data_IF_115525530755
#
_entry.id   IF_115525530755
#
_cell.length_a   1.000
_cell.length_b   1.000
_cell.length_c   1.000
_cell.angle_alpha   90.00
_cell.angle_beta   90.00
_cell.angle_gamma   90.00
#
_symmetry.space_group_name_H-M   'P 1'
#
loop_
_entity.id
_entity.type
_entity.pdbx_description
1 polymer ?
#
# COMPACT_ATOMS: atom_id res chain seq x y z
N UNK A 1 10.82 19.78 -15.66
CA UNK A 1 11.96 19.15 -14.90
C UNK A 1 12.29 17.53 -16.17
N UNK A 2 13.33 16.86 -15.35
CA UNK A 2 13.84 15.80 -16.52
C UNK A 2 14.40 15.15 -15.56
N UNK A 3 13.60 13.47 -15.66
CA UNK A 3 13.57 12.37 -14.75
C UNK A 3 14.84 11.08 -15.35
N UNK A 4 14.83 10.54 -14.44
CA UNK A 4 16.30 9.14 -14.90
C UNK A 4 14.97 8.02 -14.48
N UNK A 5 14.59 7.45 -15.09
CA UNK A 5 14.23 5.79 -15.32
C UNK A 5 14.75 4.96 -15.15
N UNK A 6 14.95 4.57 -14.16
CA UNK A 6 15.34 3.14 -13.48
C UNK A 6 14.47 1.91 -13.70
N UNK A 7 14.61 1.12 -14.68
CA UNK A 7 13.86 -0.01 -14.95
C UNK A 7 14.09 -1.25 -16.02
N UNK A 8 14.07 -2.17 -15.11
CA UNK A 8 14.61 -3.49 -15.67
C UNK A 8 13.78 -4.12 -17.35
N UNK A 9 12.71 -3.05 -17.56
CA UNK A 9 11.91 -3.46 -19.22
C UNK A 9 12.29 -2.16 -19.54
N UNK A 10 12.73 -2.54 -21.09
CA UNK A 10 13.44 -0.88 -22.01
C UNK A 10 12.23 -0.33 -22.06
N UNK A 11 11.22 -0.99 -22.93
CA UNK A 11 9.87 0.04 -23.10
C UNK A 11 9.53 1.01 -21.71
N UNK A 12 9.18 0.62 -20.68
CA UNK A 12 9.46 1.22 -19.69
C UNK A 12 10.00 2.32 -19.01
N UNK A 13 11.34 2.11 -19.20
CA UNK A 13 12.69 3.28 -18.98
C UNK A 13 12.58 4.46 -19.75
N UNK A 14 11.89 5.02 -20.87
CA UNK A 14 11.93 5.19 -21.95
C UNK A 14 10.24 6.43 -21.64
N UNK A 15 9.34 5.90 -20.47
CA UNK A 15 8.06 6.15 -20.30
C UNK A 15 8.70 8.24 -19.47
N UNK A 16 7.47 9.06 -19.86
CA UNK A 16 7.52 10.76 -19.86
C UNK A 16 8.74 10.99 -20.11
N UNK A 17 9.75 10.33 -21.46
CA UNK A 17 10.29 11.31 -21.68
C UNK A 17 12.37 11.16 -20.95
N UNK A 18 11.90 10.49 -19.84
CA UNK A 18 13.26 10.49 -19.01
C UNK A 18 14.21 9.66 -19.35
N UNK A 19 15.34 9.95 -19.52
CA UNK A 19 16.44 9.44 -19.23
C UNK A 19 16.90 8.11 -19.15
N UNK A 20 16.67 7.11 -19.61
CA UNK A 20 16.25 5.84 -19.67
C UNK A 20 18.04 4.84 -19.22
N UNK A 21 17.30 4.16 -17.87
CA UNK A 21 18.60 3.14 -17.50
C UNK A 21 17.89 1.94 -17.05
N UNK A 22 18.45 0.76 -18.68
CA UNK A 22 17.96 -0.59 -17.84
C UNK A 22 19.02 -1.38 -17.49
N UNK A 23 18.24 -1.38 -15.89
CA UNK A 23 19.07 -1.97 -14.81
C UNK A 23 18.09 -2.45 -13.87
N UNK A 24 18.74 -3.21 -12.86
CA UNK A 24 17.72 -3.57 -11.82
C UNK A 24 18.05 -2.17 -10.53
N UNK A 25 17.50 -1.90 -9.90
CA UNK A 25 16.79 -0.78 -9.20
C UNK A 25 18.02 -0.85 -8.18
N UNK A 26 18.42 -1.79 -7.59
CA UNK A 26 19.54 -1.75 -6.32
C UNK A 26 20.94 -1.62 -7.28
N UNK A 27 21.61 -2.06 -8.29
CA UNK A 27 22.46 -1.86 -8.72
C UNK A 27 22.71 -0.27 -9.80
N UNK A 28 21.72 0.60 -10.50
CA UNK A 28 21.60 1.39 -10.07
C UNK A 28 21.88 2.59 -9.01
N UNK A 29 20.99 2.28 -8.21
CA UNK A 29 21.41 3.14 -7.44
C UNK A 29 23.20 2.95 -7.16
N UNK A 30 22.86 2.14 -6.54
CA UNK A 30 24.93 1.24 -6.02
C UNK A 30 25.70 1.93 -6.66
N UNK A 31 25.77 1.97 -8.23
CA UNK A 31 26.35 2.94 -9.30
C UNK A 31 26.11 4.25 -9.18
N UNK A 32 24.78 5.02 -8.93
CA UNK A 32 24.77 6.41 -8.64
C UNK A 32 24.89 7.03 -7.43
N UNK A 33 24.96 6.44 -6.34
CA UNK A 33 25.44 6.74 -5.25
C UNK A 33 26.95 7.68 -5.22
N UNK A 34 27.96 6.99 -5.80
CA UNK A 34 29.04 7.50 -5.08
C UNK A 34 29.47 8.90 -6.83
N UNK A 35 28.77 8.15 -7.22
CA UNK A 35 28.43 9.71 -8.72
C UNK A 35 27.65 10.82 -8.23
N UNK A 36 27.08 10.76 -7.15
CA UNK A 36 26.54 11.81 -6.81
C UNK A 36 27.03 12.47 -5.37
N UNK A 37 28.56 11.65 -5.18
CA UNK A 37 29.22 12.32 -4.19
C UNK A 37 29.43 13.79 -3.93
N UNK A 38 29.06 14.57 -2.60
CA UNK A 38 29.11 15.84 -2.51
C UNK A 38 27.53 16.77 -3.36
N UNK A 39 27.13 15.90 -3.75
CA UNK A 39 25.57 16.44 -4.24
C UNK A 39 24.75 16.89 -3.39
N UNK A 40 24.20 18.39 -3.03
CA UNK A 40 23.27 18.18 -2.36
C UNK A 40 22.33 19.60 -2.94
N UNK A 41 20.83 19.14 -3.02
CA UNK A 41 20.06 20.72 -2.78
C UNK A 41 19.86 21.62 -1.87
N UNK A 42 19.42 22.88 -2.40
CA UNK A 42 19.79 24.18 -1.67
C UNK A 42 18.93 23.42 -0.44
N UNK A 43 19.49 24.29 0.84
CA UNK A 43 18.66 23.93 2.44
C UNK A 43 17.17 24.86 2.01
N UNK A 44 16.86 25.51 1.79
CA UNK A 44 15.45 26.34 1.19
C UNK A 44 14.63 25.62 0.80
N UNK A 45 15.13 24.62 -0.74
CA UNK A 45 14.21 23.44 -0.89
C UNK A 45 14.20 21.93 -0.07
N UNK A 46 14.97 21.69 0.94
CA UNK A 46 14.84 20.39 2.05
C UNK A 46 14.16 21.06 2.52
N UNK A 47 14.28 22.76 3.32
CA UNK A 47 13.85 22.68 4.28
C UNK A 47 12.26 22.97 3.85
N UNK A 48 11.38 23.95 2.67
CA UNK A 48 10.46 23.22 1.90
C UNK A 48 9.97 22.18 1.78
N UNK A 49 10.39 21.75 1.63
CA UNK A 49 9.70 19.95 1.69
C UNK A 49 9.49 19.28 2.81
N UNK A 50 10.61 19.57 3.97
CA UNK A 50 10.46 18.89 5.20
C UNK A 50 8.80 19.24 5.71
N UNK A 51 8.63 20.77 5.95
CA UNK A 51 7.69 21.33 6.57
C UNK A 51 6.34 21.29 5.39
N UNK A 52 6.59 20.67 4.27
CA UNK A 52 5.01 20.10 3.22
C UNK A 52 4.83 18.62 3.35
N UNK A 53 5.97 18.43 4.30
CA UNK A 53 5.75 16.82 4.93
C UNK A 53 5.02 16.63 5.91
N UNK A 54 5.47 17.58 7.32
CA UNK A 54 4.87 17.77 8.29
C UNK A 54 2.81 18.11 8.17
N UNK A 55 3.29 19.25 7.54
CA UNK A 55 1.57 19.74 7.01
C UNK A 55 0.74 18.51 6.41
N UNK A 56 1.32 17.59 5.70
CA UNK A 56 0.72 16.23 4.87
C UNK A 56 0.31 15.48 6.54
N UNK A 57 1.09 15.28 7.46
CA UNK A 57 1.01 14.40 8.45
C UNK A 57 0.22 15.17 9.26
N UNK A 58 0.32 16.14 9.41
CA UNK A 58 -0.72 16.86 10.46
C UNK A 58 -2.10 16.99 9.99
N UNK A 59 -2.33 17.14 8.53
CA UNK A 59 -3.72 16.87 7.85
C UNK A 59 -4.28 15.62 7.72
N UNK A 60 -3.13 14.73 8.06
CA UNK A 60 -3.85 13.50 7.65
C UNK A 60 -4.11 12.87 9.41
N UNK A 61 -3.45 13.54 10.13
CA UNK A 61 -3.86 13.25 11.60
C UNK A 61 -5.08 13.56 11.73
N UNK A 62 -5.43 15.00 11.59
CA UNK A 62 -6.46 15.59 11.48
C UNK A 62 -7.97 14.87 10.91
N UNK A 63 -7.47 14.13 9.78
CA UNK A 63 -8.84 13.63 9.03
C UNK A 63 -8.74 12.24 9.72
N UNK A 64 -7.96 11.78 10.73
CA UNK A 64 -8.37 10.43 11.56
C UNK A 64 -9.03 10.43 12.56
N UNK A 65 -8.77 11.88 13.00
CA UNK A 65 -9.68 11.76 14.43
C UNK A 65 -11.31 11.96 14.52
N UNK A 66 -11.43 11.10 15.34
CA UNK A 66 -12.87 10.82 15.49
C UNK A 66 -13.44 11.16 17.13
N UNK A 67 -14.94 11.19 17.78
CA UNK A 67 -15.18 11.20 18.92
C UNK A 67 -15.70 9.99 18.86
N UNK A 68 -16.34 10.12 20.19
CA UNK A 68 -16.65 8.48 20.79
C UNK A 68 -18.31 8.62 20.46
N UNK A 69 -18.91 7.19 19.72
CA UNK A 69 -19.83 7.50 19.16
C UNK A 69 -20.78 8.38 17.94
N UNK A 70 -19.79 9.13 17.38
CA UNK A 70 -19.62 9.01 16.03
C UNK A 70 -20.13 8.17 15.06
N UNK A 71 -20.47 8.94 13.88
CA UNK A 71 -20.80 7.89 12.55
C UNK A 71 -19.64 8.51 11.92
N UNK A 72 -18.47 7.11 11.48
CA UNK A 72 -17.40 7.10 11.14
C UNK A 72 -17.94 7.38 9.82
N UNK A 73 -16.87 8.63 9.06
CA UNK A 73 -16.34 8.16 7.64
C UNK A 73 -15.43 7.73 7.35
N UNK A 74 -15.07 7.04 5.92
CA UNK A 74 -14.48 6.63 5.37
C UNK A 74 -12.56 6.56 6.02
N UNK A 75 -12.58 8.00 6.12
CA UNK A 75 -10.92 8.78 6.24
C UNK A 75 -10.59 7.90 7.59
N UNK A 76 -11.89 8.40 8.57
CA UNK A 76 -11.55 7.79 10.13
C UNK A 76 -11.75 6.36 10.39
N UNK A 77 -12.72 5.64 9.12
CA UNK A 77 -12.55 4.09 9.15
C UNK A 77 -10.82 3.66 8.57
N UNK A 78 -10.16 4.29 7.98
CA UNK A 78 -9.09 3.77 7.64
C UNK A 78 -7.68 4.26 8.66
N UNK A 79 -8.42 5.07 9.19
CA UNK A 79 -7.66 5.78 10.63
C UNK A 79 -7.53 4.75 11.98
N UNK A 80 -8.96 4.09 11.89
CA UNK A 80 -8.74 3.33 13.21
C UNK A 80 -8.13 2.29 12.44
N UNK A 81 -8.25 1.51 11.46
CA UNK A 81 -7.51 0.24 10.89
C UNK A 81 -5.80 0.31 11.03
N UNK A 82 -5.58 1.82 10.50
CA UNK A 82 -4.13 2.20 10.39
C UNK A 82 -3.62 1.48 11.88
N UNK A 83 -4.08 2.76 12.92
CA UNK A 83 -3.93 2.50 14.07
C UNK A 83 -3.67 1.32 15.02
N UNK A 84 -4.97 0.39 14.91
CA UNK A 84 -4.72 -0.48 15.52
C UNK A 84 -4.68 -1.77 15.07
N UNK A 85 -3.81 -1.75 13.78
CA UNK A 85 -3.28 -2.51 13.13
C UNK A 85 -1.77 -2.60 14.01
N UNK A 86 -0.93 -3.81 13.50
CA UNK A 86 0.86 -4.06 14.25
C UNK A 86 1.67 -3.54 13.14
N UNK A 87 2.41 -2.96 13.07
CA UNK A 87 3.51 -2.89 12.37
C UNK A 87 3.73 -3.50 10.78
N UNK A 88 3.78 -4.96 10.96
CA UNK A 88 3.93 -6.00 10.50
C UNK A 88 2.40 -6.37 9.35
N UNK A 89 1.12 -5.87 10.02
CA UNK A 89 -0.08 -6.33 8.81
C UNK A 89 -0.16 -4.98 7.50
N UNK A 90 -0.75 -6.29 7.36
CA UNK A 90 -0.64 -5.61 5.44
C UNK A 90 -2.17 -5.19 4.72
N UNK A 91 -2.29 -4.00 4.49
CA UNK A 91 -3.30 -4.04 4.04
C UNK A 91 -3.93 -4.67 2.20
N UNK A 92 -5.27 -5.08 2.15
CA UNK A 92 -5.05 -5.45 0.61
C UNK A 92 -6.36 -4.06 0.40
N UNK A 93 -6.16 -4.06 -0.87
CA UNK A 93 -7.47 -3.14 -2.05
C UNK A 93 -7.13 -3.50 -3.13
N UNK A 94 -8.10 -3.11 -4.61
CA UNK A 94 -7.70 -3.01 -5.56
C UNK A 94 -8.36 -2.13 -6.48
N UNK A 95 -9.75 -2.01 -5.89
CA UNK A 95 -11.16 -1.15 -6.97
C UNK A 95 -11.37 0.15 -6.31
N UNK A 96 -12.31 0.83 -7.02
CA UNK A 96 -12.75 1.72 -6.86
C UNK A 96 -12.02 3.14 -6.10
N UNK A 97 -12.89 4.03 -5.68
CA UNK A 97 -12.24 5.55 -5.14
C UNK A 97 -11.17 4.65 -3.81
N UNK A 98 -10.95 3.69 -3.07
CA UNK A 98 -10.18 3.36 -1.96
C UNK A 98 -8.81 3.44 -2.39
N UNK A 99 -8.27 2.73 -3.68
CA UNK A 99 -7.05 2.42 -3.43
C UNK A 99 -6.38 4.39 -3.54
N UNK A 100 -7.05 5.10 -4.19
CA UNK A 100 -6.71 6.62 -3.98
C UNK A 100 -6.93 6.92 -3.05
N UNK A 101 -7.97 6.50 -1.70
CA UNK A 101 -7.96 7.07 -0.23
C UNK A 101 -6.89 6.37 0.54
N UNK A 102 -6.51 5.10 0.12
CA UNK A 102 -5.22 4.02 0.62
C UNK A 102 -3.83 5.27 0.49
N UNK A 103 -3.38 5.62 -0.52
CA UNK A 103 -2.73 6.34 -1.21
C UNK A 103 -1.94 7.27 -0.49
N UNK A 104 -3.35 7.85 0.03
CA UNK A 104 -2.97 9.19 0.65
C UNK A 104 -3.31 9.01 2.22
N UNK A 105 -4.07 8.07 2.46
CA UNK A 105 -4.39 8.27 4.34
C UNK A 105 -2.73 7.36 4.65
N UNK A 106 -2.60 6.05 3.93
CA UNK A 106 -2.32 4.70 4.93
C UNK A 106 -1.03 5.26 5.26
N UNK A 107 -0.59 4.61 6.43
CA UNK A 107 0.45 4.68 6.98
C UNK A 107 1.68 3.78 7.12
N UNK A 108 2.50 3.62 6.11
CA UNK A 108 3.06 2.66 5.46
C UNK A 108 4.56 2.34 7.15
N UNK A 109 4.16 1.34 7.61
CA UNK A 109 5.20 0.59 8.79
C UNK A 109 6.45 -0.57 8.29
N UNK A 110 5.63 -1.07 7.32
CA UNK A 110 6.53 -2.77 6.85
C UNK A 110 6.84 -2.33 5.59
N UNK A 111 8.07 -2.94 5.16
CA UNK A 111 8.00 -3.11 3.75
C UNK A 111 6.77 -3.61 3.12
N UNK A 112 6.13 -4.77 3.67
CA UNK A 112 4.95 -5.90 3.21
C UNK A 112 4.02 -5.47 3.89
N UNK A 113 3.54 -4.14 4.52
CA UNK A 113 2.34 -3.63 5.30
C UNK A 113 0.86 -3.27 3.93
N UNK A 114 1.39 -3.20 2.69
CA UNK A 114 1.05 -2.62 1.42
C UNK A 114 0.28 -3.52 0.58
N UNK A 115 -0.67 -3.82 0.27
CA UNK A 115 -0.68 -4.61 -0.88
C UNK A 115 -2.31 -4.02 -2.41
N UNK A 116 -2.14 -3.33 -2.47
CA UNK A 116 -2.75 -3.19 -3.71
C UNK A 116 -2.91 -3.08 -4.81
N UNK A 117 -3.49 -3.45 -5.78
CA UNK A 117 -3.43 -3.96 -7.50
C UNK A 117 -3.41 -2.65 -8.15
N UNK A 118 -2.76 -2.11 -8.73
CA UNK A 118 -3.12 -1.32 -9.28
C UNK A 118 -2.73 -1.60 -10.60
N UNK A 119 -2.52 -2.68 -11.43
CA UNK A 119 -2.28 -2.78 -12.55
C UNK A 119 -3.47 -2.90 -13.52
N UNK A 120 -4.41 -4.16 -13.70
CA UNK A 120 -5.76 -4.24 -14.50
C UNK A 120 -6.55 -3.42 -13.52
N UNK A 121 -6.56 -3.47 -12.02
CA UNK A 121 -7.41 -2.88 -11.10
C UNK A 121 -8.52 -3.31 -10.92
N UNK A 122 -8.41 -4.67 -10.51
CA UNK A 122 -9.49 -5.88 -11.09
C UNK A 122 -10.56 -5.79 -9.61
N UNK A 123 -11.47 -5.76 -10.08
CA UNK A 123 -13.02 -5.33 -9.13
C UNK A 123 -13.11 -7.07 -8.48
N UNK A 124 -12.78 -7.50 -6.97
CA UNK A 124 -13.19 -8.51 -6.27
C UNK A 124 -11.81 -9.09 -6.37
N UNK A 125 -10.44 -8.67 -6.35
CA UNK A 125 -9.22 -9.18 -6.79
C UNK A 125 -9.07 -9.11 -4.92
N UNK A 126 -9.70 -8.28 -4.07
CA UNK A 126 -9.12 -7.73 -2.75
C UNK A 126 -9.07 -8.95 -1.68
N UNK A 127 -10.43 -9.78 -1.99
CA UNK A 127 -10.79 -10.84 -1.00
C UNK A 127 -9.63 -12.25 -1.35
N UNK A 128 -9.60 -12.52 -2.26
CA UNK A 128 -8.02 -13.52 -3.01
C UNK A 128 -7.43 -13.10 -2.93
N UNK A 129 -6.65 -12.13 -3.14
CA UNK A 129 -5.56 -11.39 -2.56
C UNK A 129 -5.36 -11.00 -1.32
N UNK A 130 -6.33 -10.86 -0.45
CA UNK A 130 -6.12 -10.94 0.86
C UNK A 130 -6.01 -12.36 1.52
N UNK A 131 -6.37 -13.61 1.08
CA UNK A 131 -6.55 -15.09 1.32
C UNK A 131 -4.75 -15.64 0.91
N UNK A 132 -4.18 -14.81 -0.68
CA UNK A 132 -2.97 -15.32 -1.03
C UNK A 132 -2.22 -14.81 0.31
N UNK A 133 -1.94 -13.08 0.33
CA UNK A 133 -0.86 -12.78 1.51
C UNK A 133 -1.19 -13.61 2.74
N UNK A 134 -2.17 -13.74 3.14
CA UNK A 134 -2.33 -14.54 4.54
C UNK A 134 -1.32 -15.98 4.58
N UNK A 135 -1.66 -16.44 3.21
CA UNK A 135 -0.82 -17.79 3.07
C UNK A 135 0.68 -17.17 2.73
N UNK A 136 1.42 -16.28 2.54
CA UNK A 136 2.58 -16.17 1.96
C UNK A 136 2.77 -15.55 3.35
N UNK A 137 2.23 -15.10 4.26
CA UNK A 137 2.81 -14.44 5.44
C UNK A 137 2.09 -15.06 6.94
N UNK A 138 2.25 -16.35 7.26
CA UNK A 138 0.81 -16.76 8.17
C UNK A 138 0.73 -16.20 9.78
N UNK A 139 2.19 -15.39 9.85
CA UNK A 139 2.64 -14.44 11.02
C UNK A 139 2.01 -12.95 10.79
N UNK A 140 1.38 -12.92 10.10
CA UNK A 140 0.60 -11.50 10.21
C UNK A 140 -1.06 -11.60 9.90
N UNK A 141 -1.40 -10.13 10.38
CA UNK A 141 -2.90 -10.12 9.81
C UNK A 141 -3.00 -9.51 9.21
N UNK A 142 -3.96 -9.35 8.36
CA UNK A 142 -4.96 -9.16 7.11
C UNK A 142 -5.75 -8.36 7.25
N UNK A 143 -5.87 -7.16 6.59
CA UNK A 143 -6.66 -6.28 6.61
C UNK A 143 -7.30 -5.99 4.90
N UNK A 144 -8.59 -6.45 4.52
CA UNK A 144 -8.77 -6.59 3.48
C UNK A 144 -10.02 -5.25 3.29
N UNK A 145 -10.23 -4.02 2.61
CA UNK A 145 -10.93 -3.14 2.96
C UNK A 145 -11.21 -3.35 0.93
N UNK A 146 -12.44 -3.23 0.93
CA UNK A 146 -13.73 -3.81 0.32
C UNK A 146 -14.77 -2.70 -0.43
N UNK A 147 -15.00 -2.18 -1.31
CA UNK A 147 -15.95 -1.69 -1.54
C UNK A 147 -17.09 -2.26 -1.80
N UNK A 148 -18.52 -1.94 -1.52
CA UNK A 148 -19.55 -2.48 -1.84
C UNK A 148 -19.41 -3.16 -3.38
N UNK A 149 -19.49 -2.22 -4.51
CA UNK A 149 -19.31 -2.92 -5.81
C UNK A 149 -18.31 -3.95 -5.92
N UNK A 150 -17.23 -3.93 -5.43
CA UNK A 150 -16.16 -5.21 -4.99
C UNK A 150 -16.42 -6.18 -4.30
N UNK A 151 -16.94 -5.84 -3.20
CA UNK A 151 -17.82 -7.41 -2.19
C UNK A 151 -19.22 -7.86 -3.22
N UNK A 152 -19.66 -7.32 -3.85
CA UNK A 152 -21.14 -7.91 -4.58
C UNK A 152 -20.61 -8.94 -5.54
N UNK A 153 -19.32 -8.69 -6.39
CA UNK A 153 -18.48 -9.28 -7.47
C UNK A 153 -17.94 -10.81 -6.77
N UNK A 154 -17.84 -10.79 -5.41
CA UNK A 154 -16.70 -11.30 -4.44
C UNK A 154 -17.76 -12.34 -3.78
N UNK A 155 -18.80 -11.93 -3.32
CA UNK A 155 -20.04 -12.69 -2.85
C UNK A 155 -19.74 -14.29 -2.95
N UNK A 156 -19.59 -15.04 -3.97
CA UNK A 156 -19.58 -16.83 -4.01
C UNK A 156 -18.05 -17.01 -3.52
N UNK A 157 -17.15 -16.18 -3.86
CA UNK A 157 -15.84 -16.85 -3.99
C UNK A 157 -15.89 -16.30 -2.09
N UNK A 158 -15.92 -15.41 -1.50
CA UNK A 158 -15.81 -15.54 0.08
C UNK A 158 -16.36 -16.74 0.89
N UNK A 159 -18.20 -16.86 0.43
CA UNK A 159 -19.11 -18.22 1.36
C UNK A 159 -18.33 -19.89 0.85
N UNK A 160 -17.13 -19.41 -0.39
CA UNK A 160 -17.02 -21.30 -0.36
C UNK A 160 -15.47 -21.21 -0.19
N UNK A 161 -14.48 -20.04 -0.16
CA UNK A 161 -13.28 -19.69 0.84
C UNK A 161 -13.02 -19.62 1.82
N UNK A 162 -13.77 -19.26 2.85
CA UNK A 162 -13.13 -18.56 3.96
C UNK A 162 -13.96 -19.96 4.61
N UNK A 163 -15.20 -20.73 4.46
CA UNK A 163 -15.52 -22.33 5.03
C UNK A 163 -13.84 -23.12 4.69
N UNK A 164 -13.28 -23.21 3.16
CA UNK A 164 -12.90 -24.19 3.17
C UNK A 164 -11.56 -23.84 3.94
N UNK A 165 -10.75 -22.17 4.46
CA UNK A 165 -10.01 -21.77 5.24
C UNK A 165 -9.91 -22.68 6.62
N UNK A 166 -11.45 -22.06 6.85
CA UNK A 166 -11.84 -22.03 8.35
C UNK A 166 -11.71 -24.09 9.04
N UNK A 167 -11.95 -25.09 7.51
CA UNK A 167 -11.81 -26.32 7.36
C UNK A 167 -10.34 -26.24 7.39
N UNK A 168 -9.59 -26.22 6.92
CA UNK A 168 -8.00 -26.39 7.09
C UNK A 168 -7.38 -26.04 8.53
N UNK A 169 -7.65 -24.38 8.86
CA UNK A 169 -7.41 -24.05 10.43
C UNK A 169 -7.38 -24.88 11.89
N UNK A 170 -8.71 -25.51 11.58
CA UNK A 170 -9.28 -26.65 12.42
C UNK A 170 -9.00 -27.72 12.75
N UNK A 171 -7.58 -28.02 11.61
CA UNK A 171 -7.17 -29.58 11.71
C UNK A 171 -5.41 -29.13 12.09
N UNK A 172 -5.08 -28.11 12.24
CA UNK A 172 -3.74 -28.28 13.09
C UNK A 172 -4.03 -28.30 14.79
N UNK A 173 -3.25 -29.34 15.07
CA UNK A 173 -3.82 -30.12 16.26
C UNK A 173 -2.78 -29.25 17.53
N UNK A 174 -2.26 -27.72 17.55
CA UNK A 174 -1.04 -27.15 18.43
C UNK A 174 -1.53 -25.62 18.38
N UNK A 175 -2.74 -25.44 19.25
CA UNK A 175 -2.37 -23.96 19.15
C UNK A 175 -3.21 -24.16 20.90
#
# INVERSE_FOLDING_TARGET
>A
MRFVNINVASLDSVKQGGVSVVSDAREAIEALIPALDGYTVSDEYRSRVTELAQQWEDTVSAVYATEDGAQLNQNQVIGLVNTLSEPRDVVVCAAGSMPGDLDKLWRTRDRKGYDVEYGYSCMGHEIAGGIGVRMAGPDRDVFIVVGDGSYLMSTPFASRGVDSWLRGCTTSPDR
#
